data_IF_380319617760
#
_entry.id   IF_380319617760
#
_cell.length_a   1.000
_cell.length_b   1.000
_cell.length_c   1.000
_cell.angle_alpha   90.00
_cell.angle_beta   90.00
_cell.angle_gamma   90.00
#
_symmetry.space_group_name_H-M   'P 1'
#
loop_
_entity.id
_entity.type
_entity.pdbx_description
1 polymer ?
#
# COMPACT_ATOMS: atom_id res chain seq x y z
N UNK A 1 -16.98 -36.18 15.16
CA UNK A 1 -15.69 -36.19 14.32
C UNK A 1 -14.37 -37.33 14.67
N UNK A 2 -13.65 -37.66 14.56
CA UNK A 2 -12.49 -38.10 15.24
C UNK A 2 -11.96 -37.07 14.57
N UNK A 3 -11.78 -36.15 16.01
CA UNK A 3 -10.39 -35.26 15.48
C UNK A 3 -8.98 -35.50 15.72
N UNK A 4 -8.47 -36.32 15.16
CA UNK A 4 -6.94 -36.97 15.21
C UNK A 4 -6.05 -36.24 14.68
N UNK A 5 -5.99 -34.97 15.95
CA UNK A 5 -4.64 -34.28 15.40
C UNK A 5 -4.00 -34.20 16.84
N UNK A 6 -3.22 -35.08 16.80
CA UNK A 6 -2.32 -34.71 18.34
C UNK A 6 -2.71 -34.76 19.35
N UNK A 7 -4.17 -34.81 19.85
CA UNK A 7 -4.49 -34.31 21.07
C UNK A 7 -4.16 -35.00 22.17
N UNK A 8 -3.60 -34.81 23.20
CA UNK A 8 -3.36 -35.39 24.36
C UNK A 8 -4.86 -36.03 24.50
N UNK A 9 -5.02 -37.03 25.36
CA UNK A 9 -6.00 -37.80 25.65
C UNK A 9 -7.12 -37.17 26.56
N UNK A 10 -6.26 -36.36 27.55
CA UNK A 10 -6.73 -35.39 28.48
C UNK A 10 -7.37 -34.12 27.81
N UNK A 11 -7.01 -33.79 26.86
CA UNK A 11 -7.61 -32.93 26.17
C UNK A 11 -8.63 -32.80 24.91
N UNK A 12 -8.96 -34.13 25.01
CA UNK A 12 -9.81 -34.76 23.73
C UNK A 12 -11.27 -34.44 24.38
N UNK A 13 -11.90 -34.82 25.10
CA UNK A 13 -13.19 -34.81 25.60
C UNK A 13 -13.86 -33.22 25.67
N UNK A 14 -12.82 -32.22 26.41
CA UNK A 14 -13.34 -30.94 26.12
C UNK A 14 -13.18 -30.56 24.89
N UNK A 15 -12.25 -30.59 23.76
CA UNK A 15 -12.44 -30.40 22.66
C UNK A 15 -13.67 -30.62 22.02
N UNK A 16 -13.85 -32.33 21.98
CA UNK A 16 -15.21 -32.80 21.78
C UNK A 16 -16.54 -32.05 22.23
N UNK A 17 -16.26 -31.78 23.22
CA UNK A 17 -17.85 -31.14 24.40
C UNK A 17 -17.96 -29.98 23.73
N UNK A 18 -17.13 -28.97 23.49
CA UNK A 18 -16.93 -27.85 22.84
C UNK A 18 -17.85 -27.63 21.26
N UNK A 19 -16.81 -28.47 20.30
CA UNK A 19 -17.45 -28.59 19.03
C UNK A 19 -18.22 -29.22 18.78
N UNK A 20 -18.87 -30.59 19.85
CA UNK A 20 -20.37 -31.00 18.93
C UNK A 20 -21.52 -30.44 19.71
N UNK A 21 -21.19 -29.56 20.65
CA UNK A 21 -22.35 -28.53 21.14
C UNK A 21 -23.64 -27.90 20.46
N UNK A 22 -24.85 -27.97 20.15
CA UNK A 22 -25.56 -27.60 20.04
C UNK A 22 -25.97 -26.16 20.34
N UNK A 23 -25.26 -25.99 21.58
CA UNK A 23 -25.57 -24.58 22.61
C UNK A 23 -23.91 -23.89 22.47
N UNK A 24 -24.09 -22.94 21.99
CA UNK A 24 -22.76 -21.61 21.64
C UNK A 24 -22.65 -21.01 22.85
N UNK A 25 -23.47 -21.04 24.04
CA UNK A 25 -23.48 -20.10 24.85
C UNK A 25 -22.62 -21.01 26.29
N UNK A 26 -23.03 -22.47 26.43
CA UNK A 26 -22.42 -23.17 27.13
C UNK A 26 -20.81 -23.37 26.80
N UNK A 27 -20.90 -23.64 25.58
CA UNK A 27 -19.25 -23.63 24.75
C UNK A 27 -18.36 -22.79 25.16
N UNK A 28 -18.93 -21.42 24.91
CA UNK A 28 -18.39 -19.61 25.38
C UNK A 28 -18.02 -19.98 26.33
N UNK A 29 -19.15 -20.04 27.65
CA UNK A 29 -18.32 -20.45 29.23
C UNK A 29 -17.06 -21.37 29.48
N UNK A 30 -17.39 -22.58 28.64
CA UNK A 30 -16.63 -24.02 28.52
C UNK A 30 -14.83 -23.24 28.20
N UNK A 31 -14.93 -22.63 27.35
CA UNK A 31 -13.74 -21.85 26.40
C UNK A 31 -12.93 -20.71 27.48
N UNK A 32 -13.76 -20.03 28.08
CA UNK A 32 -13.09 -18.90 29.62
C UNK A 32 -12.50 -20.02 30.78
N UNK A 33 -12.64 -21.31 30.83
CA UNK A 33 -12.30 -22.54 31.84
C UNK A 33 -10.49 -23.11 30.80
N UNK A 34 -11.00 -22.94 29.86
CA UNK A 34 -9.35 -23.82 29.40
C UNK A 34 -8.30 -22.93 29.45
N UNK A 35 -7.16 -22.91 30.29
CA UNK A 35 -6.15 -22.44 30.57
C UNK A 35 -4.85 -22.88 29.20
N UNK A 36 -5.01 -23.86 28.57
CA UNK A 36 -3.89 -24.72 27.39
C UNK A 36 -4.32 -24.04 26.05
N UNK A 37 -3.70 -23.09 25.71
CA UNK A 37 -4.15 -22.26 24.29
C UNK A 37 -3.28 -23.06 23.16
N UNK A 38 -2.78 -24.34 23.63
CA UNK A 38 -2.67 -25.52 22.39
C UNK A 38 -4.18 -26.09 21.90
N UNK A 39 -5.07 -26.56 23.09
CA UNK A 39 -6.36 -26.83 23.50
C UNK A 39 -7.62 -25.23 22.52
N UNK A 40 -7.25 -24.54 23.18
CA UNK A 40 -7.78 -23.52 22.10
C UNK A 40 -7.39 -22.97 20.69
N UNK A 41 -6.34 -23.20 20.34
CA UNK A 41 -5.99 -23.24 18.96
C UNK A 41 -6.39 -24.14 18.04
N UNK A 42 -6.38 -25.57 18.75
CA UNK A 42 -7.27 -26.92 17.98
C UNK A 42 -8.29 -26.16 18.04
N UNK A 43 -9.25 -25.95 18.65
CA UNK A 43 -11.14 -25.43 18.75
C UNK A 43 -10.95 -24.70 17.58
N UNK A 44 -10.17 -23.32 17.67
CA UNK A 44 -10.28 -22.38 16.60
C UNK A 44 -10.29 -22.72 15.29
N UNK A 45 -9.24 -23.75 14.79
CA UNK A 45 -9.40 -24.45 13.79
C UNK A 45 -10.55 -25.51 13.24
N UNK A 46 -11.29 -25.93 14.23
CA UNK A 46 -11.72 -27.02 14.20
C UNK A 46 -13.59 -26.56 14.20
N UNK A 47 -13.65 -25.04 14.41
CA UNK A 47 -14.96 -24.65 15.24
C UNK A 47 -15.91 -24.38 14.16
N UNK A 48 -16.95 -24.84 13.86
CA UNK A 48 -17.95 -24.25 12.72
C UNK A 48 -18.58 -23.15 12.74
N UNK A 49 -18.25 -22.60 14.29
CA UNK A 49 -18.78 -20.90 14.55
C UNK A 49 -17.76 -19.98 14.68
N UNK A 50 -17.82 -19.04 13.85
CA UNK A 50 -16.87 -18.23 13.90
C UNK A 50 -16.51 -17.22 15.33
N UNK A 51 -17.54 -17.37 16.67
CA UNK A 51 -17.56 -16.58 17.43
C UNK A 51 -17.08 -17.82 18.36
N UNK A 52 -16.74 -19.10 18.50
CA UNK A 52 -16.26 -19.74 19.19
C UNK A 52 -14.77 -19.73 18.82
N UNK A 53 -14.45 -19.77 17.55
CA UNK A 53 -13.17 -19.39 16.66
C UNK A 53 -12.48 -18.49 17.57
N UNK A 54 -12.89 -17.22 16.91
CA UNK A 54 -13.03 -15.58 17.52
C UNK A 54 -12.42 -16.13 19.16
N UNK A 55 -13.28 -16.18 20.21
CA UNK A 55 -13.35 -16.41 21.67
C UNK A 55 -12.00 -17.40 21.64
N UNK A 56 -11.51 -18.45 21.16
CA UNK A 56 -10.55 -19.14 21.40
C UNK A 56 -9.32 -18.31 21.17
N UNK A 57 -9.33 -17.50 20.10
CA UNK A 57 -8.40 -16.84 19.39
C UNK A 57 -8.06 -15.51 20.71
N UNK A 58 -8.98 -14.89 21.31
CA UNK A 58 -8.75 -13.98 22.04
C UNK A 58 -7.94 -14.73 23.39
N UNK A 59 -8.22 -15.72 23.33
CA UNK A 59 -7.33 -16.32 24.63
C UNK A 59 -6.15 -16.80 24.38
N UNK A 60 -5.50 -16.81 23.21
CA UNK A 60 -4.49 -17.09 22.47
C UNK A 60 -3.13 -15.67 23.03
N UNK A 61 -1.66 -16.10 23.35
CA UNK A 61 -0.89 -15.02 23.32
C UNK A 61 -0.32 -15.59 22.95
N UNK A 62 0.48 -16.63 22.14
CA UNK A 62 1.45 -16.74 21.55
C UNK A 62 1.32 -16.81 20.11
N UNK A 63 2.17 -15.96 19.39
CA UNK A 63 2.16 -15.25 18.04
C UNK A 63 2.39 -16.95 17.11
N UNK A 64 2.89 -17.62 17.50
CA UNK A 64 3.22 -19.15 16.70
C UNK A 64 1.81 -19.81 16.93
N UNK A 65 1.04 -20.00 18.03
CA UNK A 65 -0.23 -20.58 17.92
C UNK A 65 -1.21 -20.22 16.69
N UNK A 66 -1.29 -18.33 16.76
CA UNK A 66 -1.97 -17.84 16.18
C UNK A 66 -1.42 -17.87 14.41
N UNK A 67 -0.04 -18.12 14.25
CA UNK A 67 0.44 -18.28 13.17
C UNK A 67 0.01 -19.68 12.81
N UNK A 68 0.09 -20.76 13.22
CA UNK A 68 -0.12 -22.06 13.41
C UNK A 68 -1.95 -22.03 12.35
N UNK A 69 -2.75 -21.51 13.34
CA UNK A 69 -3.94 -21.49 13.00
C UNK A 69 -4.27 -20.99 11.66
N UNK A 70 -3.52 -19.39 11.28
CA UNK A 70 -3.80 -18.89 9.81
C UNK A 70 -3.24 -19.57 8.74
N UNK A 71 -2.14 -20.94 8.82
CA UNK A 71 -2.00 -21.66 7.53
C UNK A 71 -2.55 -22.98 7.97
N UNK A 72 -3.62 -23.00 8.91
CA UNK A 72 -4.36 -24.14 8.80
C UNK A 72 -5.90 -23.77 7.78
N UNK A 73 -6.48 -24.89 7.58
CA UNK A 73 -7.56 -24.49 6.13
C UNK A 73 -8.98 -24.36 7.43
N UNK A 74 -9.13 -22.90 7.58
CA UNK A 74 -9.66 -22.06 8.56
C UNK A 74 -10.23 -21.10 7.34
N UNK A 75 -11.26 -20.48 8.23
CA UNK A 75 -12.42 -19.80 7.18
C UNK A 75 -11.63 -18.31 7.31
N UNK A 76 -11.89 -17.50 6.35
CA UNK A 76 -11.21 -15.99 6.19
C UNK A 76 -11.08 -15.30 7.41
N UNK A 77 -12.56 -15.05 8.14
CA UNK A 77 -12.73 -14.11 9.46
C UNK A 77 -12.04 -14.48 10.39
N UNK A 78 -11.69 -16.02 10.97
CA UNK A 78 -10.88 -16.84 12.07
C UNK A 78 -9.41 -16.17 11.36
N UNK A 79 -9.05 -16.33 10.29
CA UNK A 79 -7.69 -15.87 9.43
C UNK A 79 -7.44 -14.46 10.09
N UNK A 80 -8.58 -13.39 9.70
CA UNK A 80 -8.07 -12.17 9.80
C UNK A 80 -7.95 -11.49 11.40
N UNK A 81 -8.34 -12.31 11.89
CA UNK A 81 -8.78 -12.65 13.32
C UNK A 81 -7.48 -12.57 14.03
N UNK A 82 -7.40 -14.03 13.56
CA UNK A 82 -5.86 -14.36 14.25
C UNK A 82 -4.45 -13.45 13.65
N UNK A 83 -4.46 -12.57 12.66
CA UNK A 83 -3.58 -11.52 12.10
C UNK A 83 -3.69 -10.01 13.18
N UNK A 84 -5.27 -10.18 13.42
CA UNK A 84 -5.29 -9.21 14.11
C UNK A 84 -4.65 -8.90 15.68
N UNK A 85 -3.88 -10.29 15.69
CA UNK A 85 -3.93 -10.13 17.07
C UNK A 85 -2.42 -10.52 17.09
N UNK A 86 -2.02 -11.08 15.86
CA UNK A 86 -0.23 -11.13 16.04
C UNK A 86 -0.06 -10.25 16.26
N UNK A 87 1.41 -9.84 17.32
CA UNK A 87 2.36 -8.80 17.50
C UNK A 87 3.86 -9.16 17.06
N UNK A 88 4.24 -10.22 16.61
CA UNK A 88 5.33 -10.49 16.22
C UNK A 88 5.45 -10.38 14.35
N UNK A 89 5.76 -8.85 14.64
CA UNK A 89 6.14 -8.65 13.09
C UNK A 89 6.61 -9.49 11.85
N UNK A 90 7.84 -10.16 12.21
CA UNK A 90 8.33 -11.13 11.71
C UNK A 90 7.44 -12.47 11.14
N UNK A 91 6.75 -12.46 12.25
CA UNK A 91 5.85 -13.73 11.44
C UNK A 91 4.94 -13.03 10.61
N UNK A 92 4.00 -11.80 11.04
CA UNK A 92 3.87 -11.17 9.63
C UNK A 92 4.56 -10.82 8.64
N UNK A 93 5.21 -10.83 8.24
CA UNK A 93 6.34 -10.79 7.32
C UNK A 93 6.49 -12.22 6.48
N UNK A 94 7.07 -13.33 7.49
CA UNK A 94 6.76 -14.53 6.99
C UNK A 94 5.57 -15.03 6.31
N UNK A 95 4.07 -14.71 6.86
CA UNK A 95 2.66 -15.05 6.38
C UNK A 95 2.49 -14.67 5.14
N UNK A 96 2.96 -13.83 4.51
CA UNK A 96 2.95 -12.38 3.78
C UNK A 96 3.90 -12.96 2.37
N UNK A 97 5.25 -13.21 2.54
CA UNK A 97 6.50 -13.81 2.04
C UNK A 97 5.85 -15.39 1.42
N UNK A 98 4.85 -16.00 2.12
CA UNK A 98 4.13 -17.80 2.06
C UNK A 98 2.99 -17.62 1.38
N UNK A 99 2.07 -15.94 1.40
CA UNK A 99 0.86 -16.57 0.58
C UNK A 99 1.05 -17.38 -1.07
N UNK A 100 0.38 -17.86 -1.41
CA UNK A 100 0.05 -18.44 -2.87
C UNK A 100 -0.33 -17.47 -3.57
N UNK A 101 -0.17 -17.40 -5.11
CA UNK A 101 -0.31 -16.06 -5.76
C UNK A 101 -1.52 -15.76 -6.52
N UNK A 102 -2.55 -16.31 -5.14
CA UNK A 102 -4.13 -16.33 -5.21
C UNK A 102 -4.99 -15.37 -4.15
N UNK A 103 -3.87 -15.27 -2.78
CA UNK A 103 -4.64 -14.54 -1.84
C UNK A 103 -4.78 -13.28 -1.08
N UNK A 104 -5.21 -12.35 -2.58
CA UNK A 104 -5.08 -10.63 -2.52
C UNK A 104 -5.59 -10.62 -0.99
N UNK A 105 -6.91 -11.49 -0.60
CA UNK A 105 -7.52 -10.78 0.71
C UNK A 105 -7.13 -11.01 1.75
N UNK A 106 -5.93 -12.44 1.94
CA UNK A 106 -4.78 -12.02 3.52
C UNK A 106 -3.57 -11.26 2.93
N UNK A 107 -3.39 -11.13 2.12
CA UNK A 107 -1.96 -9.93 1.58
C UNK A 107 -2.85 -8.59 2.03
N UNK A 108 -4.01 -8.35 1.59
CA UNK A 108 -4.55 -7.26 1.96
C UNK A 108 -4.55 -6.69 3.65
N UNK A 109 -5.20 -7.87 4.17
CA UNK A 109 -5.22 -8.28 5.89
C UNK A 109 -3.92 -8.14 6.56
N UNK A 110 -2.98 -8.54 5.86
CA UNK A 110 -1.20 -8.34 6.60
C UNK A 110 -0.78 -7.19 6.70
N UNK A 111 -1.14 -6.84 5.13
CA UNK A 111 -0.95 -5.05 5.07
C UNK A 111 -1.47 -3.97 5.71
N UNK A 112 -2.36 -4.69 6.19
CA UNK A 112 -3.40 -3.45 7.22
C UNK A 112 -3.34 -3.61 8.34
N UNK A 113 -3.00 -4.87 9.20
CA UNK A 113 -1.94 -4.89 10.25
C UNK A 113 -0.83 -4.62 10.34
N UNK A 114 0.49 -4.44 9.59
CA UNK A 114 1.71 -4.04 9.59
C UNK A 114 2.16 -2.45 9.42
N UNK A 115 1.10 -1.65 9.54
CA UNK A 115 0.55 -0.25 9.30
C UNK A 115 2.67 0.25 8.97
N UNK A 116 3.48 -0.47 8.23
CA UNK A 116 5.07 0.06 8.89
C UNK A 116 5.62 0.33 7.02
N UNK A 117 5.40 1.30 6.77
CA UNK A 117 5.53 2.20 5.41
C UNK A 117 6.74 1.36 5.08
N UNK A 118 7.97 1.14 5.87
CA UNK A 118 9.02 0.49 4.76
C UNK A 118 9.11 -0.36 4.31
N UNK A 119 8.29 -1.85 4.76
CA UNK A 119 7.72 -2.25 4.40
C UNK A 119 6.87 -2.90 3.41
N UNK A 120 5.60 -1.54 3.37
CA UNK A 120 5.07 -1.39 1.79
C UNK A 120 5.84 -0.88 0.86
N UNK A 121 6.52 -0.28 0.93
CA UNK A 121 8.06 0.28 -0.05
C UNK A 121 8.55 -0.43 -0.49
N UNK A 122 9.44 -1.61 0.22
CA UNK A 122 10.01 -2.76 0.06
C UNK A 122 8.48 -3.92 -0.70
N UNK A 123 7.45 -3.96 -0.48
CA UNK A 123 7.20 -4.65 -1.46
C UNK A 123 6.67 -4.05 -2.80
N UNK A 124 6.69 -3.14 -2.73
CA UNK A 124 6.03 -2.43 -4.21
C UNK A 124 7.75 -2.35 -4.71
N UNK A 125 8.86 -2.12 -4.50
CA UNK A 125 10.07 -2.09 -5.37
C UNK A 125 10.51 -3.79 -5.38
N UNK A 126 9.39 -4.73 -4.45
CA UNK A 126 10.29 -6.40 -5.15
C UNK A 126 9.80 -6.75 -6.28
N UNK A 127 10.79 -7.55 -6.61
CA UNK A 127 10.25 -8.12 -7.84
C UNK A 127 9.58 -9.31 -8.09
N UNK A 128 9.34 -9.65 -7.05
CA UNK A 128 8.47 -11.43 -6.99
C UNK A 128 7.32 -10.60 -6.46
N UNK A 129 6.52 -9.36 -6.27
CA UNK A 129 5.26 -9.15 -6.41
C UNK A 129 4.38 -8.85 -7.46
N UNK A 130 3.57 -9.78 -7.57
CA UNK A 130 2.19 -8.68 -8.51
C UNK A 130 2.02 -7.90 -8.56
N UNK A 131 1.35 -7.62 -9.66
CA UNK A 131 1.27 -5.77 -9.99
C UNK A 131 -0.02 -5.39 -8.84
N UNK A 132 -0.66 -6.35 -8.83
CA UNK A 132 -1.79 -5.79 -7.78
C UNK A 132 -1.26 -5.43 -6.18
N UNK A 133 -0.68 -6.76 -6.29
CA UNK A 133 -0.43 -6.64 -4.46
C UNK A 133 1.01 -5.34 -4.42
N UNK A 134 1.64 -4.72 -5.49
CA UNK A 134 2.23 -3.80 -5.76
C UNK A 134 1.31 -2.07 -5.26
N UNK A 135 0.02 -2.11 -6.11
CA UNK A 135 -0.56 -1.44 -6.36
C UNK A 135 -1.67 -0.93 -4.88
N UNK A 136 -1.76 -2.21 -3.95
CA UNK A 136 -2.33 -2.00 -3.05
C UNK A 136 -1.48 -2.10 -1.54
N UNK A 137 -0.07 -2.20 -1.71
CA UNK A 137 0.72 -1.58 -1.22
C UNK A 137 1.14 -0.15 -0.76
N UNK A 138 0.97 0.26 -2.28
CA UNK A 138 0.98 1.51 -2.90
C UNK A 138 -0.32 2.36 -2.07
N UNK A 139 -1.35 2.13 -2.34
CA UNK A 139 -2.56 2.50 -1.97
C UNK A 139 -2.52 2.46 -0.07
N UNK A 140 -1.69 1.73 0.63
CA UNK A 140 -1.52 1.77 2.00
C UNK A 140 -0.32 2.75 2.81
N UNK A 141 0.65 2.94 2.07
CA UNK A 141 1.26 4.48 1.77
C UNK A 141 0.72 5.55 2.29
N UNK A 142 1.23 5.86 3.71
CA UNK A 142 0.28 6.76 4.17
C UNK A 142 0.37 8.23 4.10
N UNK A 143 -0.38 8.92 3.94
CA UNK A 143 0.16 10.57 3.35
C UNK A 143 0.92 11.13 4.17
N UNK A 144 1.43 10.60 5.58
CA UNK A 144 2.36 11.51 6.18
C UNK A 144 4.09 10.82 5.50
N UNK A 145 4.07 9.64 5.14
CA UNK A 145 5.02 9.04 4.18
C UNK A 145 5.33 8.91 2.85
N UNK A 146 4.18 9.50 1.94
CA UNK A 146 4.34 10.13 0.77
C UNK A 146 5.50 10.56 0.14
N UNK A 147 6.40 10.81 0.60
CA UNK A 147 7.78 11.81 0.28
C UNK A 147 8.49 10.00 0.51
N UNK A 148 7.87 9.18 0.40
CA UNK A 148 8.54 7.70 0.53
C UNK A 148 8.64 7.08 -1.58
N UNK A 149 7.44 7.81 -1.61
CA UNK A 149 7.15 7.48 -3.40
C UNK A 149 7.64 8.17 -4.28
N UNK A 150 8.98 9.05 -3.73
CA UNK A 150 10.01 9.83 -4.63
C UNK A 150 10.93 8.75 -5.18
N UNK A 151 10.95 7.48 -4.03
CA UNK A 151 12.15 6.55 -4.13
C UNK A 151 11.52 5.41 -4.91
N UNK A 152 10.38 5.05 -5.24
CA UNK A 152 9.65 4.25 -5.94
C UNK A 152 9.42 4.72 -7.29
N UNK A 153 9.39 6.01 -7.48
CA UNK A 153 9.14 6.92 -8.72
C UNK A 153 10.59 6.53 -9.48
N UNK A 154 11.48 6.58 -8.81
CA UNK A 154 12.68 6.61 -9.27
C UNK A 154 13.39 5.03 -10.15
N UNK A 155 12.85 3.74 -9.33
CA UNK A 155 13.10 2.98 -9.43
C UNK A 155 12.17 1.42 -10.24
N UNK A 156 10.73 1.90 -10.28
CA UNK A 156 9.85 1.38 -10.83
C UNK A 156 9.40 1.52 -12.49
N UNK A 157 9.36 0.55 -13.38
CA UNK A 157 9.12 1.31 -14.85
C UNK A 157 7.37 0.71 -15.00
N UNK A 158 6.40 0.02 -14.16
CA UNK A 158 5.31 -0.25 -13.92
C UNK A 158 4.52 1.15 -14.09
N UNK A 159 3.69 1.33 -15.60
CA UNK A 159 2.84 2.40 -15.74
C UNK A 159 1.92 2.50 -15.02
N UNK A 160 1.38 1.92 -13.83
CA UNK A 160 -0.28 1.97 -13.16
C UNK A 160 0.73 2.62 -11.77
N UNK A 161 1.76 1.60 -11.27
CA UNK A 161 2.56 2.39 -10.28
C UNK A 161 3.31 3.92 -10.52
N UNK A 162 3.51 3.86 -11.70
CA UNK A 162 4.41 5.43 -12.02
C UNK A 162 2.83 6.58 -11.82
N UNK A 163 1.83 6.19 -12.35
CA UNK A 163 0.56 6.85 -12.74
C UNK A 163 -0.02 7.19 -11.04
N UNK A 164 0.06 6.00 -10.38
CA UNK A 164 -0.62 5.83 -8.74
C UNK A 164 0.43 6.71 -8.01
N UNK A 165 2.24 6.56 -7.88
CA UNK A 165 2.70 7.60 -7.54
C UNK A 165 2.78 9.26 -7.89
N UNK A 166 2.72 9.56 -9.44
CA UNK A 166 2.45 10.86 -8.94
C UNK A 166 1.28 11.78 -8.98
N UNK A 167 0.04 10.97 -8.80
CA UNK A 167 -0.92 11.03 -8.25
C UNK A 167 -0.84 11.73 -6.70
N UNK A 168 0.00 11.10 -6.28
CA UNK A 168 0.30 11.47 -4.35
C UNK A 168 1.77 12.49 -4.18
N UNK A 169 2.35 11.90 -5.21
CA UNK A 169 3.65 13.30 -5.21
C UNK A 169 2.78 14.98 -5.12
N UNK A 170 2.76 15.42 -4.30
CA UNK A 170 2.36 16.81 -4.69
C UNK A 170 3.52 18.07 -4.94
N UNK A 171 4.47 16.87 -5.17
CA UNK A 171 5.95 17.54 -5.56
C UNK A 171 6.17 18.15 -7.08
N UNK A 172 5.61 18.95 -7.52
CA UNK A 172 5.59 19.40 -8.82
C UNK A 172 7.33 19.64 -9.54
N UNK A 173 7.66 20.22 -8.78
CA UNK A 173 9.20 20.42 -8.71
C UNK A 173 9.84 19.13 -8.97
N UNK A 174 9.50 18.35 -7.78
CA UNK A 174 10.81 16.97 -8.05
C UNK A 174 10.41 16.23 -9.72
N UNK A 175 8.89 16.33 -9.85
CA UNK A 175 7.97 15.30 -10.86
C UNK A 175 8.91 16.29 -12.35
N UNK A 176 9.22 17.46 -11.77
CA UNK A 176 10.15 17.85 -13.35
C UNK A 176 11.48 17.76 -13.23
N UNK A 177 11.84 17.38 -12.39
CA UNK A 177 13.24 16.97 -12.37
C UNK A 177 14.02 15.55 -12.69
N UNK A 178 12.73 14.91 -12.79
CA UNK A 178 12.51 13.59 -13.24
C UNK A 178 12.96 13.31 -14.93
N UNK A 179 12.09 14.48 -15.50
CA UNK A 179 12.54 14.54 -17.11
C UNK A 179 13.84 14.45 -17.77
N UNK A 180 14.29 13.90 -18.61
CA UNK A 180 15.11 14.02 -19.20
C UNK A 180 15.58 15.09 -19.62
N UNK A 181 17.15 15.67 -19.53
CA UNK A 181 17.94 17.19 -19.94
C UNK A 181 17.94 17.21 -21.17
N UNK A 182 18.08 15.84 -22.13
CA UNK A 182 19.03 15.66 -23.28
C UNK A 182 17.77 15.02 -24.69
N UNK A 183 18.01 15.53 -25.95
CA UNK A 183 17.85 15.13 -26.86
C UNK A 183 17.94 13.69 -26.86
N UNK A 184 17.68 12.71 -26.25
CA UNK A 184 17.52 10.94 -26.76
C UNK A 184 16.46 10.73 -27.18
N UNK A 185 16.35 9.51 -28.15
CA UNK A 185 15.47 9.11 -28.43
C UNK A 185 14.71 8.30 -27.20
N UNK A 186 13.60 8.19 -26.90
CA UNK A 186 12.93 7.87 -25.83
C UNK A 186 12.56 6.09 -26.33
N UNK A 187 12.97 4.95 -25.33
CA UNK A 187 11.96 3.70 -25.37
C UNK A 187 10.73 3.93 -24.96
N UNK A 188 9.88 3.01 -25.40
CA UNK A 188 8.31 3.53 -25.64
C UNK A 188 7.90 3.21 -23.96
N UNK A 189 8.48 2.51 -22.79
CA UNK A 189 8.58 2.74 -21.71
C UNK A 189 8.64 3.95 -20.81
N UNK A 190 10.09 4.59 -21.25
CA UNK A 190 10.25 5.86 -20.65
C UNK A 190 9.40 7.10 -21.38
N UNK A 191 8.73 7.02 -22.85
CA UNK A 191 8.16 7.87 -23.42
C UNK A 191 6.27 7.84 -22.47
N UNK A 192 6.28 6.58 -22.24
CA UNK A 192 4.78 6.79 -21.14
C UNK A 192 5.35 6.86 -19.81
N UNK A 193 6.13 6.38 -19.03
CA UNK A 193 6.44 7.33 -17.70
C UNK A 193 6.42 9.21 -17.70
N UNK A 194 7.40 9.38 -18.61
CA UNK A 194 7.43 11.22 -19.11
C UNK A 194 5.75 11.52 -18.98
N UNK A 195 5.18 11.01 -20.05
CA UNK A 195 3.84 11.62 -20.02
C UNK A 195 2.84 11.44 -19.08
N UNK A 196 3.34 10.35 -18.06
CA UNK A 196 2.46 10.34 -16.58
C UNK A 196 2.86 11.30 -16.12
N UNK A 197 4.16 11.74 -16.26
CA UNK A 197 4.76 12.59 -14.84
C UNK A 197 4.42 14.19 -15.53
N UNK A 198 4.32 14.47 -16.51
CA UNK A 198 3.78 16.07 -17.29
C UNK A 198 2.49 16.28 -16.63
N UNK A 199 1.96 15.20 -16.73
CA UNK A 199 0.39 14.67 -16.97
C UNK A 199 -0.23 16.20 -15.48
N UNK A 200 0.69 15.33 -14.25
CA UNK A 200 0.51 15.52 -13.02
C UNK A 200 1.44 16.63 -12.82
N UNK A 201 2.19 17.69 -13.65
CA UNK A 201 1.93 18.82 -13.41
C UNK A 201 1.65 19.96 -13.53
N UNK A 202 1.02 20.97 -12.99
CA UNK A 202 -0.39 21.50 -13.71
C UNK A 202 0.31 23.05 -13.53
N UNK A 203 1.44 23.46 -12.94
CA UNK A 203 2.11 24.96 -12.69
C UNK A 203 2.33 24.88 -14.49
N UNK A 204 1.61 26.14 -14.62
CA UNK A 204 2.06 26.71 -16.35
C UNK A 204 3.13 27.06 -16.61
N UNK A 205 3.81 27.64 -15.29
CA UNK A 205 5.57 28.56 -15.72
C UNK A 205 6.01 27.63 -15.70
N UNK A 206 6.42 26.64 -14.73
CA UNK A 206 6.92 25.51 -15.15
C UNK A 206 6.97 24.57 -16.63
N UNK A 207 5.49 24.37 -16.69
CA UNK A 207 5.53 23.78 -18.13
C UNK A 207 5.72 24.46 -19.25
N UNK A 208 6.14 26.01 -19.22
CA UNK A 208 6.46 26.57 -20.06
C UNK A 208 7.92 27.20 -20.18
N UNK A 209 8.45 26.70 -18.97
CA UNK A 209 10.03 26.42 -18.73
C UNK A 209 10.23 25.22 -19.32
N UNK A 210 9.56 24.31 -19.33
CA UNK A 210 10.16 22.88 -19.88
C UNK A 210 9.94 22.94 -21.05
N UNK A 211 8.61 23.75 -22.02
CA UNK A 211 9.01 23.71 -23.38
C UNK A 211 9.75 24.67 -23.64
N UNK A 212 10.25 25.62 -22.76
CA UNK A 212 11.57 26.78 -23.54
C UNK A 212 12.56 26.13 -23.19
N UNK A 213 13.06 24.99 -22.55
CA UNK A 213 14.37 24.77 -22.33
C UNK A 213 14.81 22.99 -22.39
N UNK A 214 13.40 22.78 -22.47
CA UNK A 214 13.71 20.79 -22.57
C UNK A 214 13.99 20.46 -24.50
N UNK A 215 14.85 19.78 -24.72
CA UNK A 215 14.94 19.32 -26.34
C UNK A 215 14.56 18.44 -26.92
N UNK A 216 13.95 17.56 -25.78
CA UNK A 216 13.20 16.38 -26.43
C UNK A 216 12.05 16.68 -26.95
N UNK A 217 12.00 16.09 -28.60
CA UNK A 217 10.52 16.44 -28.87
C UNK A 217 9.20 15.82 -28.11
N UNK A 218 9.54 14.75 -27.86
CA UNK A 218 8.33 13.99 -27.22
C UNK A 218 7.80 14.66 -26.17
N UNK A 219 8.79 15.02 -25.24
CA UNK A 219 8.40 15.86 -23.79
C UNK A 219 7.94 17.19 -24.02
N UNK A 220 8.16 18.14 -25.23
CA UNK A 220 7.56 18.79 -25.63
C UNK A 220 6.50 18.96 -26.34
N UNK A 221 6.22 17.73 -27.15
CA UNK A 221 4.71 17.35 -27.81
C UNK A 221 3.53 17.11 -26.25
N UNK A 222 3.97 16.36 -25.57
CA UNK A 222 3.34 16.10 -24.36
C UNK A 222 3.33 17.79 -23.41
N UNK A 223 3.74 18.66 -23.12
CA UNK A 223 3.92 19.58 -22.43
C UNK A 223 2.79 20.59 -23.27
N UNK A 224 2.76 20.63 -24.34
CA UNK A 224 2.39 21.07 -25.46
C UNK A 224 0.36 20.83 -25.12
N UNK A 225 0.48 19.49 -25.21
CA UNK A 225 -0.99 18.70 -24.92
C UNK A 225 -1.24 19.28 -23.48
N UNK A 226 -0.68 19.03 -22.75
CA UNK A 226 -0.78 19.69 -20.95
C UNK A 226 -1.23 20.97 -20.88
N UNK A 227 -0.68 21.91 -21.51
CA UNK A 227 -0.78 23.58 -21.66
C UNK A 227 -2.45 23.57 -22.72
N UNK A 228 -2.79 23.26 -23.22
CA UNK A 228 -3.72 22.75 -24.44
C UNK A 228 -4.92 22.63 -23.24
N UNK A 229 -4.85 21.76 -22.65
CA UNK A 229 -5.94 21.11 -22.07
C UNK A 229 -6.13 22.41 -20.64
N UNK A 230 -4.87 22.87 -19.97
CA UNK A 230 -5.28 23.51 -18.90
C UNK A 230 -5.52 24.86 -19.36
N UNK A 231 -5.52 25.56 -20.86
CA UNK A 231 -5.91 26.71 -21.32
C UNK A 231 -7.65 26.80 -21.66
N UNK A 232 -8.34 25.33 -21.80
CA UNK A 232 -9.30 24.98 -22.09
C UNK A 232 -10.13 24.47 -20.72
N UNK A 233 -9.35 24.22 -19.64
CA UNK A 233 -10.09 24.42 -18.38
C UNK A 233 -10.69 25.39 -17.29
N UNK A 234 -9.57 26.58 -17.94
CA UNK A 234 -9.67 28.14 -17.03
C UNK A 234 -10.84 28.57 -17.96
N UNK A 235 -10.84 28.39 -19.37
CA UNK A 235 -12.11 28.71 -19.91
C UNK A 235 -13.58 28.90 -19.46
N UNK A 236 -13.66 27.88 -18.46
CA UNK A 236 -14.89 26.77 -18.27
C UNK A 236 -14.74 26.98 -16.86
N UNK A 237 -13.87 27.76 -15.73
CA UNK A 237 -14.10 27.43 -14.50
C UNK A 237 -14.28 29.35 -14.04
N UNK A 238 -14.38 30.12 -15.03
CA UNK A 238 -14.61 31.97 -14.79
C UNK A 238 -15.23 32.46 -13.79
N UNK A 239 -15.18 32.20 -12.47
CA UNK A 239 -16.28 33.26 -11.68
C UNK A 239 -15.58 33.32 -10.02
N UNK A 240 -14.86 32.84 -9.81
CA UNK A 240 -14.12 32.87 -8.08
C UNK A 240 -12.83 32.46 -7.66
N UNK A 241 -12.36 31.51 -8.86
CA UNK A 241 -11.11 30.76 -8.38
C UNK A 241 -9.76 32.53 -8.44
N UNK A 242 -10.27 33.10 -9.09
CA UNK A 242 -8.78 34.03 -9.26
C UNK A 242 -7.82 34.72 -8.28
N UNK A 243 -8.23 34.78 -7.41
CA UNK A 243 -7.74 35.21 -6.36
C UNK A 243 -6.93 34.33 -5.14
N UNK A 244 -7.66 33.53 -5.29
CA UNK A 244 -6.29 32.12 -4.03
C UNK A 244 -5.35 31.37 -4.95
N UNK A 245 -5.38 31.63 -6.56
CA UNK A 245 -4.41 31.39 -7.19
C UNK A 245 -2.92 31.71 -7.08
N UNK A 246 -3.24 33.70 -7.51
CA UNK A 246 -2.44 34.45 -7.89
C UNK A 246 -1.34 34.27 -6.76
N UNK A 247 -1.90 34.05 -5.36
CA UNK A 247 -1.17 34.34 -3.82
C UNK A 247 -0.43 33.03 -4.03
N UNK A 248 -0.66 31.88 -4.63
CA UNK A 248 0.15 30.92 -4.51
C UNK A 248 1.36 30.42 -5.76
N UNK A 249 0.75 31.03 -7.24
CA UNK A 249 1.98 31.14 -8.19
C UNK A 249 2.93 32.22 -7.83
N UNK A 250 2.52 33.20 -6.68
CA UNK A 250 3.24 34.50 -6.55
C UNK A 250 4.45 34.16 -5.80
N UNK A 251 4.06 32.98 -4.66
CA UNK A 251 5.01 32.15 -3.27
C UNK A 251 5.79 30.92 -3.79
N UNK A 252 5.57 30.48 -5.14
CA UNK A 252 6.11 29.57 -5.77
C UNK A 252 7.28 30.43 -6.53
N UNK A 253 6.65 31.54 -7.58
CA UNK A 253 7.45 31.93 -8.01
C UNK A 253 9.14 33.07 -7.18
N UNK A 254 8.77 33.42 -6.05
CA UNK A 254 9.72 33.55 -4.86
C UNK A 254 11.10 32.63 -4.82
N UNK A 255 10.32 31.30 -4.36
CA UNK A 255 10.92 30.38 -4.19
C UNK A 255 11.92 29.60 -5.28
N UNK A 256 11.22 29.72 -6.44
CA UNK A 256 11.91 29.38 -7.64
C UNK A 256 13.42 30.53 -8.20
N UNK A 257 13.06 32.00 -7.44
CA UNK A 257 14.49 32.25 -7.91
C UNK A 257 15.26 32.65 -6.91
N UNK A 258 14.90 32.38 -5.23
CA UNK A 258 15.52 31.98 -4.57
C UNK A 258 16.66 30.96 -4.82
N UNK A 259 16.00 29.67 -5.54
CA UNK A 259 17.21 28.25 -5.81
C UNK A 259 18.29 29.09 -6.69
N UNK A 260 17.89 29.64 -7.70
CA UNK A 260 18.89 30.21 -8.83
C UNK A 260 19.51 31.19 -8.85
N UNK A 261 19.88 31.68 -7.56
CA UNK A 261 20.04 33.34 -7.54
C UNK A 261 22.17 32.47 -6.90
N UNK A 262 22.36 31.75 -7.21
CA UNK A 262 23.70 31.23 -6.35
C UNK A 262 25.13 30.20 -7.59
N UNK A 263 24.10 30.85 -9.12
CA UNK A 263 25.34 30.27 -10.21
C UNK A 263 25.41 31.42 -10.87
N UNK A 264 25.88 32.71 -10.76
CA UNK A 264 26.13 33.57 -11.88
C UNK A 264 27.36 34.02 -10.39
N UNK A 265 28.72 33.31 -10.09
CA UNK A 265 29.81 34.19 -9.83
C UNK A 265 30.66 33.38 -10.30
N UNK A 266 31.88 33.50 -10.84
CA UNK A 266 33.02 32.97 -11.32
C UNK A 266 33.11 31.61 -12.41
N UNK A 267 32.71 31.70 -13.30
CA UNK A 267 34.26 31.81 -14.77
C UNK A 267 33.70 32.29 -15.75
#
# INVERSE_FOLDING_TARGET
MNYNTNIKQEHQKIVTDVLNKDDDIESLKAIDEISNEEVLAIIACHADNGKIAEKCIDNIHDDYLLYNIIIDDVDLKTIEYAIGKIKNRNLLINLFNNLDDIDMSLARIIMEKMEDCNMLIDIILGDDYASDIKLTALDRVSNKDAFLLKDVLLNVDNPDIIEACCKRINDEYFLYTMLPDTDFFLSKSEAIRYEYIINFINDKHLLSHILENNNNEHIQEFVKYKLDILSNQDKKSGSHEFITRKFRDDRLKERYESCFIHDDFNM
#
